data_IF_948656278479
#
_entry.id   IF_948656278479
#
_cell.length_a   1.000
_cell.length_b   1.000
_cell.length_c   1.000
_cell.angle_alpha   90.00
_cell.angle_beta   90.00
_cell.angle_gamma   90.00
#
_symmetry.space_group_name_H-M   'P 1'
#
loop_
_entity.id
_entity.type
_entity.pdbx_description
1 polymer ?
#
# COMPACT_ATOMS: atom_id res chain seq x y z
N UNK A 1 -28.73 -7.89 3.79
CA UNK A 1 -28.22 -6.70 3.40
C UNK A 1 -29.17 -7.55 0.93
N UNK A 2 -29.09 -6.64 0.15
CA UNK A 2 -29.31 -6.53 -1.10
C UNK A 2 -28.36 -6.38 -1.52
N UNK A 3 -28.09 -7.42 -2.85
CA UNK A 3 -27.32 -7.62 -3.61
C UNK A 3 -26.99 -5.70 -4.38
N UNK A 4 -27.95 -5.23 -4.95
CA UNK A 4 -28.02 -3.95 -5.87
C UNK A 4 -27.23 -2.86 -4.65
N UNK A 5 -27.75 -2.78 -3.41
CA UNK A 5 -26.70 -2.18 -2.60
C UNK A 5 -25.39 -2.13 -2.52
N UNK A 6 -24.58 -3.42 -2.38
CA UNK A 6 -23.31 -3.76 -2.58
C UNK A 6 -22.94 -3.32 -3.53
N UNK A 7 -23.46 -3.31 -4.88
CA UNK A 7 -22.95 -3.03 -6.16
C UNK A 7 -23.12 -1.87 -6.45
N UNK A 8 -23.67 -1.18 -5.74
CA UNK A 8 -24.08 0.73 -5.48
C UNK A 8 -22.74 1.11 -5.04
N UNK A 9 -22.79 0.38 -3.29
CA UNK A 9 -21.31 0.84 -2.51
C UNK A 9 -19.90 0.22 -3.13
N UNK A 10 -19.62 -0.27 -4.09
CA UNK A 10 -18.34 -0.95 -4.57
C UNK A 10 -18.35 -0.09 -5.99
N UNK A 11 -19.11 0.15 -7.07
CA UNK A 11 -18.62 0.83 -7.94
C UNK A 11 -18.69 2.34 -7.39
N UNK A 12 -18.96 2.73 -6.14
CA UNK A 12 -18.65 4.29 -6.23
C UNK A 12 -17.48 4.43 -5.35
N UNK A 13 -17.06 3.65 -4.50
CA UNK A 13 -15.40 3.54 -4.31
C UNK A 13 -14.33 2.99 -4.75
N UNK A 14 -14.52 1.57 -5.72
CA UNK A 14 -13.40 0.99 -6.56
C UNK A 14 -14.22 0.69 -7.68
N UNK A 15 -13.34 1.07 -8.58
CA UNK A 15 -13.00 0.73 -9.95
C UNK A 15 -12.15 -0.88 -10.65
N UNK A 16 -12.20 -0.91 -11.63
CA UNK A 16 -11.64 -2.07 -12.34
C UNK A 16 -11.48 -3.35 -11.46
N UNK A 17 -10.46 -4.15 -11.52
CA UNK A 17 -10.54 -5.63 -10.38
C UNK A 17 -10.76 -5.60 -9.45
N UNK A 18 -11.70 -6.32 -9.32
CA UNK A 18 -12.05 -6.13 -7.51
C UNK A 18 -12.00 -7.58 -7.07
N UNK A 19 -11.28 -8.01 -6.01
CA UNK A 19 -11.92 -8.99 -5.27
C UNK A 19 -12.55 -9.08 -3.56
N UNK A 20 -14.06 -9.19 -4.45
CA UNK A 20 -14.72 -9.50 -3.04
C UNK A 20 -15.59 -10.67 -2.37
N UNK A 21 -14.79 -10.72 -1.45
CA UNK A 21 -15.21 -12.08 -0.58
C UNK A 21 -16.77 -11.83 0.12
N UNK A 22 -17.26 -12.61 -0.16
CA UNK A 22 -18.88 -13.06 1.06
C UNK A 22 -18.87 -14.63 1.71
N UNK A 23 -18.75 -13.70 2.95
CA UNK A 23 -19.05 -15.15 4.45
C UNK A 23 -20.70 -14.92 5.14
N UNK A 24 -20.61 -15.95 5.04
CA UNK A 24 -21.97 -16.66 5.77
C UNK A 24 -23.36 -16.97 5.62
N UNK A 25 -24.13 -17.84 6.49
CA UNK A 25 -25.32 -18.26 5.58
C UNK A 25 -26.18 -17.70 4.38
N UNK A 26 -25.78 -18.83 2.65
CA UNK A 26 -26.05 -18.37 1.62
C UNK A 26 -25.58 -17.16 0.94
N UNK A 27 -24.53 -16.85 1.36
CA UNK A 27 -23.70 -15.88 0.95
C UNK A 27 -23.19 -16.26 -0.79
N UNK A 28 -23.05 -17.88 -0.93
CA UNK A 28 -22.46 -18.17 -2.38
C UNK A 28 -23.78 -18.11 -3.33
N UNK A 29 -25.22 -18.38 -2.60
CA UNK A 29 -26.33 -17.92 -3.45
C UNK A 29 -26.67 -16.55 -3.89
N UNK A 30 -26.53 -15.74 -2.68
CA UNK A 30 -26.80 -14.03 -2.48
C UNK A 30 -25.70 -13.33 -3.48
N UNK A 31 -24.63 -13.26 -3.59
CA UNK A 31 -23.52 -12.62 -4.30
C UNK A 31 -22.98 -13.54 -5.92
N UNK A 32 -24.11 -14.37 -6.67
CA UNK A 32 -23.88 -15.25 -7.70
C UNK A 32 -24.03 -13.83 -9.01
N UNK A 33 -24.57 -13.04 -8.99
CA UNK A 33 -24.96 -12.11 -9.20
C UNK A 33 -24.34 -11.12 -9.29
N UNK A 34 -23.26 -10.60 -8.51
CA UNK A 34 -22.31 -9.91 -8.61
C UNK A 34 -20.40 -10.22 -9.25
N UNK A 35 -20.84 -11.33 -10.12
CA UNK A 35 -19.26 -11.94 -10.84
C UNK A 35 -19.76 -10.85 -11.52
N UNK A 36 -18.15 -10.54 -12.36
CA UNK A 36 -18.16 -9.87 -13.31
C UNK A 36 -17.00 -9.91 -14.03
N UNK A 37 -16.14 -9.34 -15.49
CA UNK A 37 -15.29 -9.40 -16.09
C UNK A 37 -14.40 -9.17 -14.74
N UNK A 38 -14.53 -7.33 -14.47
CA UNK A 38 -13.58 -6.97 -13.37
C UNK A 38 -13.39 -7.37 -12.30
N UNK A 39 -14.34 -8.26 -11.37
CA UNK A 39 -15.12 -9.05 -10.05
C UNK A 39 -14.99 -10.19 -9.81
N UNK A 40 -13.57 -10.85 -9.13
CA UNK A 40 -13.36 -12.14 -8.83
C UNK A 40 -14.50 -12.06 -7.69
N UNK A 41 -15.71 -12.56 -7.27
CA UNK A 41 -16.54 -13.15 -5.90
C UNK A 41 -16.04 -14.42 -5.22
N UNK A 42 -15.78 -14.44 -4.22
CA UNK A 42 -15.14 -15.73 -3.68
C UNK A 42 -16.78 -15.10 -2.44
N UNK A 43 -17.45 -16.82 -2.16
CA UNK A 43 -18.37 -16.94 -1.24
C UNK A 43 -18.53 -18.49 -0.44
N UNK A 44 -18.57 -18.45 0.91
CA UNK A 44 -18.89 -19.74 1.61
C UNK A 44 -19.82 -19.22 2.25
N UNK A 45 -20.47 -20.47 3.54
CA UNK A 45 -21.55 -20.48 3.55
C UNK A 45 -21.12 -20.40 5.30
N UNK A 46 -19.89 -21.09 5.41
CA UNK A 46 -19.56 -21.48 6.68
C UNK A 46 -17.69 -21.29 6.33
N UNK A 47 -17.16 -20.28 6.49
CA UNK A 47 -15.79 -19.93 6.04
C UNK A 47 -14.45 -21.13 7.21
N UNK A 48 -15.17 -21.35 8.62
CA UNK A 48 -14.39 -21.32 9.84
C UNK A 48 -13.97 -20.01 9.67
N UNK A 49 -12.28 -20.36 10.00
CA UNK A 49 -11.47 -18.74 10.22
C UNK A 49 -11.36 -18.52 8.69
N UNK A 50 -11.55 -16.90 8.59
CA UNK A 50 -11.51 -16.41 7.15
C UNK A 50 -9.67 -16.08 7.27
N UNK A 51 -9.14 -15.73 8.27
CA UNK A 51 -7.42 -16.11 8.00
C UNK A 51 -6.81 -17.05 7.39
N UNK A 52 -7.60 -18.95 8.01
CA UNK A 52 -7.64 -19.72 7.34
C UNK A 52 -7.96 -19.93 6.02
N UNK A 53 -9.39 -19.16 5.59
CA UNK A 53 -9.93 -19.60 4.62
C UNK A 53 -9.33 -18.59 3.41
N UNK A 54 -8.71 -17.75 3.48
CA UNK A 54 -7.74 -17.00 2.99
C UNK A 54 -6.48 -17.50 2.21
N UNK A 55 -5.76 -18.05 3.89
CA UNK A 55 -4.37 -18.68 3.41
C UNK A 55 -4.66 -20.10 2.66
N UNK A 56 -5.80 -20.62 2.74
CA UNK A 56 -5.80 -21.71 1.85
C UNK A 56 -6.15 -21.49 0.18
N UNK A 57 -6.86 -20.41 0.09
CA UNK A 57 -7.24 -19.69 -1.64
C UNK A 57 -5.98 -19.02 -1.84
N UNK A 58 -5.24 -18.67 -1.23
CA UNK A 58 -3.94 -18.06 -1.31
C UNK A 58 -4.46 -16.37 -1.72
N UNK A 59 -5.22 -16.37 -1.11
CA UNK A 59 -5.85 -14.93 -1.00
C UNK A 59 -4.77 -14.36 0.00
N UNK A 60 -4.09 -13.20 -0.07
CA UNK A 60 -3.53 -12.11 0.81
C UNK A 60 -4.01 -10.85 0.46
N UNK A 61 -4.77 -10.43 -0.14
CA UNK A 61 -5.58 -9.12 0.24
C UNK A 61 -7.17 -9.33 -0.46
N UNK A 62 -8.22 -8.43 -0.07
CA UNK A 62 -9.62 -8.38 0.02
C UNK A 62 -9.82 -7.33 -0.23
N UNK A 63 -10.35 -6.89 -1.36
CA UNK A 63 -10.88 -5.53 -1.41
C UNK A 63 -12.44 -5.20 -0.88
N UNK A 64 -13.37 -6.13 -0.82
CA UNK A 64 -14.71 -6.01 -0.40
C UNK A 64 -15.37 -7.58 0.43
N UNK A 65 -15.34 -7.01 1.97
CA UNK A 65 -15.40 -8.42 2.72
C UNK A 65 -16.88 -8.01 2.82
N UNK A 66 -17.86 -8.83 2.94
CA UNK A 66 -19.49 -8.96 3.01
C UNK A 66 -19.74 -9.94 4.15
N UNK A 67 -19.78 -9.36 5.49
CA UNK A 67 -20.53 -10.34 6.16
C UNK A 67 -22.41 -10.45 6.19
N UNK A 68 -22.66 -11.90 5.61
CA UNK A 68 -24.07 -11.92 5.21
C UNK A 68 -24.35 -12.86 6.30
N UNK A 69 -25.97 -12.43 6.38
CA UNK A 69 -26.77 -13.40 7.06
C UNK A 69 -26.17 -14.29 8.52
N UNK A 70 -26.76 -13.96 9.80
CA UNK A 70 -26.46 -15.27 10.71
C UNK A 70 -24.64 -15.54 10.86
N UNK A 71 -24.07 -14.21 10.01
CA UNK A 71 -22.36 -15.16 10.44
C UNK A 71 -21.76 -14.91 11.87
N UNK A 72 -22.22 -14.08 12.52
CA UNK A 72 -21.86 -13.53 13.68
C UNK A 72 -20.70 -12.73 13.80
N UNK A 73 -20.89 -11.66 12.93
CA UNK A 73 -19.88 -10.92 12.24
C UNK A 73 -18.83 -10.49 13.28
N UNK A 74 -18.90 -10.69 14.91
CA UNK A 74 -18.02 -10.20 15.73
C UNK A 74 -16.84 -11.32 15.41
N UNK A 75 -16.99 -12.58 15.34
CA UNK A 75 -16.90 -14.15 15.72
C UNK A 75 -16.21 -14.47 13.92
N UNK A 76 -16.75 -13.86 13.28
CA UNK A 76 -16.08 -14.08 11.77
C UNK A 76 -15.18 -12.87 12.09
N UNK A 77 -14.56 -11.47 12.60
CA UNK A 77 -13.86 -10.63 12.26
C UNK A 77 -12.89 -10.95 12.77
N UNK A 78 -12.98 -11.78 14.20
CA UNK A 78 -12.18 -12.47 15.20
C UNK A 78 -11.31 -13.46 14.68
N UNK A 79 -11.65 -14.08 13.86
CA UNK A 79 -10.95 -15.23 12.97
C UNK A 79 -10.40 -14.73 11.80
N UNK A 80 -10.40 -12.91 11.41
CA UNK A 80 -9.60 -12.24 10.60
C UNK A 80 -8.69 -11.42 10.99
N UNK A 81 -7.77 -12.01 12.20
CA UNK A 81 -7.21 -10.83 12.86
C UNK A 81 -6.16 -10.36 12.13
N UNK A 82 -5.13 -11.71 11.80
CA UNK A 82 -3.87 -11.40 11.00
C UNK A 82 -3.95 -9.95 9.79
N UNK A 83 -5.70 -10.61 9.03
CA UNK A 83 -5.76 -9.95 7.83
C UNK A 83 -6.20 -8.37 8.26
N UNK A 84 -7.09 -7.87 9.66
CA UNK A 84 -7.42 -6.57 9.84
C UNK A 84 -5.89 -5.87 10.27
N UNK A 85 -5.28 -6.44 11.34
CA UNK A 85 -3.64 -6.18 11.40
C UNK A 85 -2.91 -5.90 10.89
N UNK A 86 -2.83 -6.34 9.19
CA UNK A 86 -2.37 -6.26 7.94
C UNK A 86 -3.42 -5.39 7.21
N UNK A 87 -3.92 -4.63 7.58
CA UNK A 87 -4.82 -4.23 6.81
C UNK A 87 -5.10 -4.33 5.65
N UNK A 88 -5.41 -5.95 4.92
CA UNK A 88 -5.60 -6.77 3.97
C UNK A 88 -6.89 -6.90 3.74
N UNK A 89 -7.67 -6.33 4.36
CA UNK A 89 -9.21 -6.18 3.77
C UNK A 89 -9.57 -4.77 4.18
N UNK A 90 -10.23 -4.18 2.47
CA UNK A 90 -9.82 -2.52 2.51
C UNK A 90 -11.41 -2.01 3.10
N UNK A 91 -12.61 -2.92 2.85
CA UNK A 91 -14.14 -2.48 2.98
C UNK A 91 -14.50 -3.57 3.49
N UNK A 92 -15.28 -3.36 5.09
CA UNK A 92 -15.69 -4.52 5.58
C UNK A 92 -17.46 -4.28 5.82
N UNK A 93 -18.47 -5.03 5.30
CA UNK A 93 -20.00 -4.71 5.12
C UNK A 93 -20.51 -6.09 5.93
N UNK A 94 -22.01 -4.85 6.86
CA UNK A 94 -22.26 -6.25 7.56
C UNK A 94 -23.80 -5.14 7.86
N UNK A 95 -24.62 -5.95 8.47
CA UNK A 95 -26.05 -5.17 8.29
C UNK A 95 -25.89 -5.37 10.31
N UNK A 96 -26.48 -4.21 10.59
CA UNK A 96 -26.63 -3.75 12.20
C UNK A 96 -27.43 -4.95 12.61
N UNK A 97 -28.99 -5.27 11.86
CA UNK A 97 -29.82 -6.38 12.77
C UNK A 97 -28.82 -7.63 12.88
N UNK A 98 -27.75 -7.88 11.96
CA UNK A 98 -27.50 -9.34 11.98
C UNK A 98 -25.84 -9.01 12.97
N UNK A 99 -25.19 -8.37 13.22
CA UNK A 99 -24.33 -7.71 14.65
C UNK A 99 -25.01 -7.95 15.73
N UNK A 100 -26.41 -8.11 16.18
CA UNK A 100 -26.76 -8.46 17.88
C UNK A 100 -26.30 -7.27 18.33
N UNK A 101 -26.13 -7.79 19.91
CA UNK A 101 -25.75 -6.87 20.98
C UNK A 101 -24.38 -6.58 20.82
N UNK A 102 -23.56 -6.99 19.85
CA UNK A 102 -22.09 -7.03 19.34
C UNK A 102 -21.66 -5.66 18.89
N UNK A 103 -22.39 -4.85 18.42
CA UNK A 103 -22.15 -3.82 17.01
C UNK A 103 -21.29 -2.87 18.28
N UNK A 104 -20.94 -2.46 19.53
CA UNK A 104 -20.40 -1.78 20.46
C UNK A 104 -18.40 -3.08 19.72
N UNK A 105 -18.84 -4.06 20.19
CA UNK A 105 -17.51 -4.81 20.18
C UNK A 105 -16.63 -4.82 19.08
N UNK A 106 -17.85 -5.12 17.66
CA UNK A 106 -17.25 -4.83 16.21
C UNK A 106 -16.60 -3.55 15.89
N UNK A 107 -17.55 -2.46 16.60
CA UNK A 107 -16.98 -0.91 15.94
C UNK A 107 -15.39 -1.20 16.78
N UNK A 108 -15.61 -1.26 18.27
CA UNK A 108 -14.43 -1.39 18.66
C UNK A 108 -12.81 -2.29 17.96
N UNK A 109 -13.35 -3.81 17.45
CA UNK A 109 -12.19 -4.30 17.02
C UNK A 109 -11.87 -3.56 15.64
N UNK A 110 -12.58 -2.80 14.86
CA UNK A 110 -12.39 -2.50 13.73
C UNK A 110 -11.39 -1.08 13.91
N UNK A 111 -11.93 -0.36 15.19
CA UNK A 111 -11.25 0.81 15.13
C UNK A 111 -9.91 0.61 15.84
N UNK A 112 -9.26 -0.26 16.66
CA UNK A 112 -8.37 -0.80 16.89
C UNK A 112 -7.25 -0.93 15.74
N UNK A 113 -8.10 -1.67 14.50
CA UNK A 113 -7.40 -2.06 13.41
C UNK A 113 -7.28 -0.36 12.63
N UNK A 114 -7.85 0.54 12.85
CA UNK A 114 -7.83 1.64 12.14
C UNK A 114 -8.79 2.15 11.55
N UNK A 115 -9.98 1.08 11.44
CA UNK A 115 -10.51 1.37 10.00
C UNK A 115 -11.38 2.40 10.67
N UNK A 116 -12.15 3.46 9.12
CA UNK A 116 -13.11 4.14 9.97
C UNK A 116 -14.59 3.90 9.59
N UNK A 117 -15.24 4.25 10.46
CA UNK A 117 -16.26 3.39 10.25
C UNK A 117 -17.77 4.28 9.68
N UNK A 118 -18.83 4.12 9.27
CA UNK A 118 -19.73 4.64 8.25
C UNK A 118 -20.57 4.06 8.81
N UNK A 119 -22.12 4.33 8.43
CA UNK A 119 -23.25 3.57 8.04
C UNK A 119 -24.29 4.34 7.27
N UNK A 120 -24.73 3.50 6.25
CA UNK A 120 -25.62 3.34 5.25
C UNK A 120 -26.91 2.99 5.20
N UNK A 121 -27.96 3.96 5.29
CA UNK A 121 -29.30 3.94 5.13
C UNK A 121 -30.15 3.59 4.17
N UNK A 122 -29.54 3.48 2.67
CA UNK A 122 -29.53 2.88 1.33
C UNK A 122 -29.75 4.15 0.71
N UNK A 123 -29.35 5.68 1.20
CA UNK A 123 -29.43 6.80 0.36
C UNK A 123 -28.33 7.71 0.51
N UNK A 124 -27.73 7.77 2.11
CA UNK A 124 -26.89 8.17 2.38
C UNK A 124 -25.39 7.75 3.08
N UNK A 125 -24.46 7.80 3.23
CA UNK A 125 -23.24 7.35 3.81
C UNK A 125 -22.57 8.52 4.67
N UNK A 126 -22.78 7.81 6.13
CA UNK A 126 -22.31 8.82 7.18
C UNK A 126 -21.74 8.50 8.04
N UNK A 127 -20.36 9.33 8.48
CA UNK A 127 -19.07 9.02 9.30
C UNK A 127 -20.14 8.58 10.95
N UNK A 128 -19.27 7.73 11.11
CA UNK A 128 -20.29 6.92 12.51
C UNK A 128 -19.25 6.57 13.77
N UNK A 129 -18.88 6.93 14.41
CA UNK A 129 -17.98 7.13 15.18
C UNK A 129 -18.32 5.62 16.76
N UNK A 130 -19.69 5.98 16.61
CA UNK A 130 -20.12 5.09 17.93
C UNK A 130 -21.51 4.72 17.31
N UNK A 131 -21.77 3.44 17.54
CA UNK A 131 -22.94 2.72 16.60
C UNK A 131 -24.38 3.28 17.19
N UNK A 132 -25.34 3.48 16.03
CA UNK A 132 -26.35 4.48 16.19
C UNK A 132 -27.07 3.69 17.51
N UNK A 133 -27.52 4.27 18.03
CA UNK A 133 -28.44 4.09 19.22
C UNK A 133 -30.33 4.23 19.17
N UNK A 134 -30.44 4.50 17.75
CA UNK A 134 -31.98 4.85 17.91
C UNK A 134 -32.88 3.29 16.94
N UNK A 135 -31.88 2.50 16.93
CA UNK A 135 -32.24 1.09 16.67
C UNK A 135 -33.07 0.74 14.85
N UNK A 136 -32.59 2.30 14.48
CA UNK A 136 -32.98 1.89 12.48
C UNK A 136 -31.72 0.85 12.08
N UNK A 137 -32.55 -0.41 11.18
CA UNK A 137 -31.41 -1.34 10.62
C UNK A 137 -30.72 0.00 9.42
N UNK A 138 -29.12 -0.46 9.46
CA UNK A 138 -28.43 0.21 8.61
C UNK A 138 -27.72 -0.95 8.14
N UNK A 139 -27.09 -0.57 7.07
CA UNK A 139 -25.29 -1.09 6.76
C UNK A 139 -24.74 -0.48 7.11
N UNK A 140 -23.51 -1.02 8.02
CA UNK A 140 -22.57 -0.68 8.80
C UNK A 140 -21.38 -1.05 7.46
N UNK A 141 -20.23 -0.05 7.59
CA UNK A 141 -19.18 -0.22 6.49
C UNK A 141 -17.81 0.37 7.08
N UNK A 142 -17.01 -0.29 7.39
CA UNK A 142 -15.32 0.04 7.84
C UNK A 142 -15.01 0.21 6.51
N UNK A 143 -13.98 1.33 6.66
CA UNK A 143 -12.69 1.21 5.46
C UNK A 143 -11.77 1.58 6.26
N UNK A 144 -10.91 0.90 5.60
CA UNK A 144 -9.57 0.80 5.60
C UNK A 144 -8.69 2.15 5.75
N UNK A 145 -8.11 2.63 6.53
CA UNK A 145 -7.33 3.96 6.58
C UNK A 145 -6.64 4.52 5.53
N UNK A 146 -5.89 4.09 4.03
CA UNK A 146 -5.52 4.40 3.33
C UNK A 146 -6.36 4.62 2.32
N UNK A 147 -7.69 4.38 2.19
CA UNK A 147 -8.51 5.34 1.04
C UNK A 147 -9.25 6.15 1.77
N UNK A 148 -9.09 6.59 2.95
CA UNK A 148 -10.01 8.05 3.32
C UNK A 148 -9.75 9.16 3.22
N UNK A 149 -8.04 9.33 2.69
CA UNK A 149 -8.31 10.58 2.15
C UNK A 149 -8.73 10.75 0.80
N UNK A 150 -8.59 10.07 0.46
CA UNK A 150 -9.48 9.96 -1.17
C UNK A 150 -10.40 9.82 -1.65
N UNK A 151 -11.39 9.17 -0.02
CA UNK A 151 -12.57 9.34 -0.59
C UNK A 151 -13.39 9.90 -0.20
N UNK A 152 -13.19 10.44 1.31
CA UNK A 152 -13.89 11.29 1.97
C UNK A 152 -12.85 12.70 2.21
N UNK A 153 -11.74 12.71 2.45
CA UNK A 153 -11.47 14.52 2.88
C UNK A 153 -10.76 15.14 1.14
N UNK A 154 -11.11 14.10 -0.01
CA UNK A 154 -10.13 14.54 -1.27
C UNK A 154 -9.14 14.93 -1.07
N UNK A 155 -8.18 14.63 0.08
CA UNK A 155 -6.83 15.29 0.77
C UNK A 155 -5.74 14.59 -1.08
N UNK A 156 -5.06 15.13 -1.26
CA UNK A 156 -4.07 14.46 -2.19
C UNK A 156 -2.46 14.88 -1.53
N UNK A 157 -2.21 15.18 -0.02
CA UNK A 157 -1.09 15.09 0.40
C UNK A 157 -0.50 13.42 0.75
N UNK A 158 0.95 12.99 0.12
CA UNK A 158 1.68 12.21 0.46
C UNK A 158 2.03 12.60 1.79
N UNK A 159 3.19 11.48 2.67
CA UNK A 159 3.31 11.63 3.77
C UNK A 159 4.06 12.59 4.06
N UNK A 160 4.40 12.93 4.91
CA UNK A 160 5.25 14.13 5.63
C UNK A 160 6.01 13.79 6.64
N UNK A 161 7.62 13.37 6.09
CA UNK A 161 8.71 12.82 7.11
C UNK A 161 8.59 13.57 8.78
N UNK A 162 8.40 14.64 8.26
CA UNK A 162 8.65 16.10 9.47
C UNK A 162 7.22 15.78 10.64
N UNK A 163 6.64 15.10 10.49
CA UNK A 163 5.59 14.14 10.87
C UNK A 163 5.38 12.80 11.35
N UNK A 164 5.80 11.96 10.22
CA UNK A 164 6.39 10.31 10.59
C UNK A 164 7.58 10.54 11.71
N UNK A 165 8.62 11.16 11.23
CA UNK A 165 10.12 10.98 12.39
C UNK A 165 9.53 10.89 13.55
N UNK A 166 9.21 11.81 13.85
CA UNK A 166 8.88 12.45 15.51
C UNK A 166 7.63 11.20 16.11
N UNK A 167 6.43 11.10 15.77
CA UNK A 167 5.22 10.33 15.76
C UNK A 167 6.06 9.20 15.63
N UNK A 168 7.05 8.26 15.23
CA UNK A 168 7.90 6.59 15.23
C UNK A 168 8.85 6.56 16.03
N UNK A 169 9.50 7.88 16.72
CA UNK A 169 10.58 7.67 17.43
C UNK A 169 12.04 7.84 16.21
N UNK A 170 11.65 8.26 14.95
CA UNK A 170 12.81 7.99 14.35
C UNK A 170 13.98 9.28 14.26
N UNK A 171 14.41 9.14 14.71
CA UNK A 171 15.96 10.87 14.72
C UNK A 171 16.93 10.42 13.13
N UNK A 172 16.67 10.71 12.29
CA UNK A 172 17.54 10.67 11.05
C UNK A 172 18.64 11.14 10.73
N UNK A 173 19.46 10.09 10.86
CA UNK A 173 21.03 10.03 10.60
C UNK A 173 21.39 10.67 8.65
N UNK A 174 20.97 9.86 8.14
CA UNK A 174 20.68 10.10 6.66
C UNK A 174 19.83 9.18 5.80
N UNK A 175 19.38 9.79 4.83
CA UNK A 175 18.32 9.06 4.23
C UNK A 175 18.90 8.25 2.74
N UNK A 176 18.52 6.80 2.48
CA UNK A 176 19.26 6.72 0.94
C UNK A 176 17.74 6.79 0.26
N UNK A 177 17.76 7.22 -0.69
CA UNK A 177 16.71 7.72 -1.61
C UNK A 177 16.91 6.98 -2.92
N UNK A 178 15.56 5.87 -3.37
CA UNK A 178 15.83 4.89 -4.08
C UNK A 178 14.92 5.28 -5.25
N UNK A 179 15.41 5.52 -7.05
CA UNK A 179 14.06 6.22 -7.16
C UNK A 179 14.04 7.76 -7.31
N UNK A 180 15.19 8.28 -7.53
CA UNK A 180 15.57 9.96 -6.97
C UNK A 180 14.33 10.98 -7.53
N UNK A 181 14.54 10.75 -9.14
CA UNK A 181 14.04 11.27 -10.40
C UNK A 181 14.47 12.74 -9.84
N UNK A 182 14.41 14.17 -9.73
CA UNK A 182 14.90 15.41 -9.82
C UNK A 182 15.48 15.32 -8.14
N UNK A 183 15.16 15.00 -7.37
CA UNK A 183 14.95 14.60 -5.68
C UNK A 183 14.38 15.31 -5.35
N UNK A 184 13.06 15.65 -5.67
CA UNK A 184 11.47 16.96 -5.61
C UNK A 184 11.73 16.58 -3.88
N UNK A 185 12.15 15.51 -2.83
CA UNK A 185 11.97 15.26 -1.50
C UNK A 185 13.15 15.92 -0.73
N UNK A 186 13.89 16.52 -1.42
CA UNK A 186 15.08 16.67 -0.57
C UNK A 186 14.74 17.94 0.33
N UNK A 187 14.02 19.00 0.13
CA UNK A 187 13.13 19.47 1.03
C UNK A 187 12.69 19.30 2.29
N UNK A 188 11.65 18.17 2.01
CA UNK A 188 10.89 17.72 2.92
C UNK A 188 11.81 16.81 3.71
N UNK A 189 12.83 16.46 3.74
CA UNK A 189 13.93 15.49 4.29
C UNK A 189 14.30 16.42 5.29
N UNK A 190 15.48 17.94 4.42
CA UNK A 190 15.34 18.82 5.28
C UNK A 190 14.52 19.37 6.09
N UNK A 191 13.69 19.44 6.01
CA UNK A 191 12.35 19.84 6.97
C UNK A 191 11.85 19.00 7.95
N UNK A 192 12.38 17.54 7.71
CA UNK A 192 12.44 16.42 8.85
C UNK A 192 13.96 16.49 9.60
N UNK A 193 14.63 17.31 9.41
CA UNK A 193 15.91 17.41 10.13
C UNK A 193 17.22 16.78 9.52
N UNK A 194 16.65 15.66 8.21
CA UNK A 194 17.56 15.01 7.29
C UNK A 194 18.37 15.77 6.08
N UNK A 195 19.96 16.31 7.00
CA UNK A 195 20.51 16.68 5.60
C UNK A 195 21.35 15.78 4.49
N UNK A 196 21.84 14.78 5.47
CA UNK A 196 22.34 13.76 4.84
C UNK A 196 21.60 12.92 3.67
N UNK A 197 21.89 12.82 2.30
CA UNK A 197 20.89 12.22 1.24
C UNK A 197 21.87 11.17 0.58
N UNK A 198 21.59 10.31 -0.11
CA UNK A 198 21.76 9.27 -1.21
C UNK A 198 20.62 9.26 -2.20
N UNK A 199 20.89 10.20 -2.91
CA UNK A 199 20.13 9.88 -3.88
C UNK A 199 20.49 9.03 -5.29
N UNK A 200 20.12 8.00 -5.68
CA UNK A 200 20.31 6.53 -6.58
C UNK A 200 19.19 7.04 -7.50
N UNK A 201 19.53 7.01 -8.66
CA UNK A 201 18.74 7.22 -10.03
C UNK A 201 19.20 6.75 -11.15
N UNK A 202 17.89 5.63 -11.70
CA UNK A 202 18.19 4.96 -12.32
C UNK A 202 18.13 4.99 -14.05
N UNK A 203 17.52 6.46 -14.73
CA UNK A 203 17.75 6.91 -15.70
C UNK A 203 18.99 7.93 -16.02
N UNK A 204 19.23 7.53 -16.98
CA UNK A 204 20.71 8.95 -17.15
C UNK A 204 20.20 9.76 -17.55
N UNK A 205 18.98 10.16 -18.04
CA UNK A 205 18.97 11.65 -18.52
C UNK A 205 18.49 12.14 -17.29
N UNK A 206 17.70 11.58 -16.52
CA UNK A 206 17.27 12.07 -15.60
C UNK A 206 18.30 12.50 -14.50
N UNK A 207 19.12 11.46 -14.51
CA UNK A 207 20.33 12.09 -13.46
C UNK A 207 21.10 12.89 -13.63
N UNK A 208 21.20 13.58 -14.90
CA UNK A 208 22.07 14.80 -15.99
C UNK A 208 21.07 15.89 -15.34
N UNK A 209 19.98 15.89 -15.00
CA UNK A 209 18.81 16.92 -13.96
C UNK A 209 19.40 16.93 -12.62
N UNK A 210 19.29 15.57 -12.34
CA UNK A 210 19.65 15.51 -10.97
C UNK A 210 20.70 15.92 -10.22
N UNK A 211 21.80 15.80 -10.59
CA UNK A 211 23.63 15.64 -10.00
C UNK A 211 23.83 17.08 -10.01
N UNK A 212 23.39 17.75 -11.35
CA UNK A 212 23.54 19.10 -11.05
C UNK A 212 23.24 20.44 -9.92
N UNK A 213 21.63 19.58 -9.77
CA UNK A 213 20.90 20.50 -8.57
C UNK A 213 21.65 20.11 -7.14
N UNK A 214 22.14 19.27 -7.01
CA UNK A 214 22.75 18.95 -5.63
C UNK A 214 24.74 18.89 -5.35
N UNK A 215 25.34 19.56 -6.91
CA UNK A 215 26.67 19.69 -6.95
C UNK A 215 27.54 20.31 -5.66
N UNK A 216 26.81 21.33 -5.37
CA UNK A 216 26.86 22.12 -4.62
C UNK A 216 27.20 22.15 -3.00
N UNK A 217 26.36 21.15 -2.85
CA UNK A 217 25.93 20.51 -1.86
C UNK A 217 26.58 18.69 -0.81
N UNK A 218 27.23 19.16 0.47
CA UNK A 218 28.27 18.20 0.57
C UNK A 218 27.50 17.44 0.91
N UNK A 219 26.40 17.56 1.65
CA UNK A 219 25.49 16.63 2.43
C UNK A 219 24.95 15.39 1.32
N UNK A 220 25.22 15.67 -0.01
CA UNK A 220 23.65 14.87 -0.97
C UNK A 220 25.25 14.50 -1.38
N UNK A 221 24.97 12.89 -1.99
CA UNK A 221 25.34 12.21 -2.79
C UNK A 221 24.51 11.22 -3.44
N UNK A 222 24.81 11.91 -5.71
CA UNK A 222 23.67 11.03 -6.32
C UNK A 222 24.62 10.07 -7.00
N UNK A 223 23.72 9.42 -7.36
CA UNK A 223 24.24 7.97 -8.00
C UNK A 223 23.67 7.78 -9.20
N UNK A 224 24.16 7.40 -10.47
CA UNK A 224 23.27 6.80 -11.82
C UNK A 224 23.26 5.11 -11.39
N UNK A 225 22.82 4.56 -10.95
CA UNK A 225 22.94 2.77 -10.86
C UNK A 225 20.83 3.09 -10.73
N UNK A 226 20.43 1.65 -11.59
CA UNK A 226 19.36 0.82 -11.04
C UNK A 226 19.43 -0.28 -9.79
N UNK A 227 18.74 0.01 -8.78
CA UNK A 227 18.58 -0.94 -7.67
C UNK A 227 18.32 -1.71 -7.60
N UNK A 228 18.69 -3.29 -7.77
CA UNK A 228 17.74 -4.52 -8.36
C UNK A 228 18.29 -5.23 -7.21
N UNK A 229 17.60 -7.07 -7.79
CA UNK A 229 18.30 -7.72 -6.82
C UNK A 229 19.54 -8.98 -7.03
N UNK A 230 19.84 -7.94 -8.74
CA UNK A 230 21.31 -8.50 -8.96
C UNK A 230 22.49 -7.79 -9.55
N UNK A 231 23.28 -7.30 -10.27
CA UNK A 231 23.76 -6.85 -10.59
C UNK A 231 24.15 -7.12 -12.34
N UNK A 232 24.01 -6.25 -13.12
CA UNK A 232 24.27 -5.97 -14.35
C UNK A 232 23.69 -5.00 -15.42
N UNK A 233 23.01 -5.72 -16.64
CA UNK A 233 22.51 -4.63 -17.35
C UNK A 233 20.59 -5.08 -17.27
N UNK A 234 19.78 -4.21 -17.70
CA UNK A 234 18.07 -4.67 -17.57
C UNK A 234 17.85 -3.49 -18.57
N UNK A 235 16.52 -4.19 -19.04
CA UNK A 235 15.76 -2.94 -19.47
C UNK A 235 15.33 -2.39 -18.58
N UNK A 236 14.84 -0.61 -19.01
CA UNK A 236 14.37 0.27 -18.49
C UNK A 236 13.39 0.75 -19.19
N UNK A 237 11.71 0.46 -19.07
CA UNK A 237 10.65 1.29 -19.51
C UNK A 237 10.82 2.71 -18.99
N UNK A 238 10.61 3.84 -20.56
CA UNK A 238 10.53 5.24 -19.73
C UNK A 238 9.20 5.58 -20.55
N UNK A 239 8.80 6.28 -19.81
CA UNK A 239 7.47 6.88 -19.75
C UNK A 239 7.33 8.35 -20.15
N UNK A 240 6.36 8.36 -20.86
CA UNK A 240 6.08 10.37 -21.28
C UNK A 240 6.15 11.32 -20.20
N UNK A 241 5.49 10.40 -18.67
CA UNK A 241 5.40 10.74 -17.56
C UNK A 241 7.10 10.50 -17.28
N UNK A 242 8.06 11.28 -16.74
CA UNK A 242 9.25 10.38 -16.08
C UNK A 242 8.89 10.03 -15.18
N UNK A 243 8.41 9.94 -14.49
CA UNK A 243 7.69 10.09 -12.87
C UNK A 243 7.19 8.11 -12.91
N UNK A 244 6.76 7.59 -14.10
CA UNK A 244 6.19 6.34 -14.36
C UNK A 244 7.05 5.03 -15.01
N UNK A 245 8.57 5.36 -15.16
CA UNK A 245 9.56 4.83 -15.60
C UNK A 245 10.31 3.84 -14.65
N UNK A 246 10.69 2.47 -15.42
CA UNK A 246 10.38 1.33 -14.23
C UNK A 246 11.59 0.94 -15.33
N UNK A 247 12.09 -0.56 -14.15
CA UNK A 247 12.68 -1.85 -14.60
C UNK A 247 11.65 -3.01 -14.84
N UNK A 248 10.22 -2.43 -14.59
CA UNK A 248 9.54 -3.37 -15.61
C UNK A 248 8.50 -2.92 -16.55
N UNK A 249 8.16 -3.63 -17.47
CA UNK A 249 7.16 -3.16 -18.56
C UNK A 249 5.66 -2.76 -17.69
N UNK A 250 5.57 -1.69 -17.97
CA UNK A 250 4.21 -0.95 -17.73
C UNK A 250 2.70 -2.39 -18.17
N UNK A 251 2.02 -2.06 -17.12
CA UNK A 251 0.85 -3.17 -17.13
C UNK A 251 -0.58 -2.29 -17.02
N UNK A 252 -0.98 -2.31 -15.97
CA UNK A 252 -2.70 -1.77 -15.19
C UNK A 252 -2.53 -0.07 -15.26
N UNK A 253 -1.28 0.44 -15.43
CA UNK A 253 -0.78 1.90 -14.98
C UNK A 253 -1.16 2.45 -16.17
N UNK A 254 -1.14 1.69 -17.31
CA UNK A 254 -1.75 2.37 -18.66
C UNK A 254 -3.13 2.68 -18.42
N UNK A 255 -3.91 1.91 -17.92
CA UNK A 255 -5.65 1.90 -17.68
C UNK A 255 -5.67 2.88 -16.77
N UNK A 256 -5.22 2.69 -15.73
CA UNK A 256 -4.94 4.25 -14.73
C UNK A 256 -4.91 5.33 -15.24
N UNK A 257 -3.55 5.30 -15.82
CA UNK A 257 -2.92 7.11 -16.48
C UNK A 257 -3.06 6.68 -18.17
N UNK A 258 -4.38 6.86 -18.35
CA UNK A 258 -4.44 6.73 -20.20
C UNK A 258 -3.48 7.99 -20.67
N UNK A 259 -2.89 8.89 -20.31
CA UNK A 259 -2.15 10.21 -20.86
C UNK A 259 -0.64 10.00 -20.93
N UNK A 260 -0.33 8.57 -19.87
CA UNK A 260 1.13 8.47 -20.01
C UNK A 260 1.55 6.71 -20.98
N UNK A 261 2.75 7.02 -21.59
CA UNK A 261 2.76 6.20 -23.05
C UNK A 261 4.32 5.41 -23.00
N UNK A 262 4.76 4.70 -23.08
CA UNK A 262 5.54 4.22 -23.32
C UNK A 262 6.31 5.03 -24.43
N UNK A 263 7.42 5.57 -24.23
CA UNK A 263 8.46 6.15 -24.89
C UNK A 263 9.50 5.54 -25.35
N UNK A 264 9.98 4.62 -25.05
CA UNK A 264 11.05 3.56 -25.00
C UNK A 264 11.64 2.72 -24.39
N UNK A 265 12.37 2.27 -24.68
CA UNK A 265 13.26 1.04 -23.74
C UNK A 265 14.67 1.17 -24.03
N UNK A 266 15.54 1.41 -22.86
CA UNK A 266 16.58 1.58 -22.52
C UNK A 266 17.33 0.26 -21.99
N UNK A 267 18.76 0.36 -21.87
CA UNK A 267 19.26 -0.25 -21.38
C UNK A 267 20.34 0.32 -20.15
N UNK A 268 19.47 -0.27 -18.47
CA UNK A 268 20.46 0.28 -17.75
C UNK A 268 21.01 -0.19 -16.69
N UNK A 269 22.41 0.23 -16.03
CA UNK A 269 23.74 -0.73 -15.31
C UNK A 269 22.76 -0.57 -13.66
N UNK A 270 22.78 -2.22 -13.02
CA UNK A 270 21.98 -2.71 -12.33
C UNK A 270 22.70 -3.43 -11.24
N UNK A 271 22.61 -2.78 -9.76
CA UNK A 271 23.48 -3.59 -8.70
C UNK A 271 22.63 -3.83 -7.32
N UNK A 272 22.57 -4.42 -6.59
CA UNK A 272 21.82 -4.57 -5.20
C UNK A 272 22.56 -3.73 -4.46
N UNK A 273 21.88 -2.69 -3.67
CA UNK A 273 21.98 -2.00 -2.40
C UNK A 273 23.41 -2.11 -1.73
N UNK A 274 23.76 -2.93 -1.43
CA UNK A 274 25.01 -3.12 -0.82
C UNK A 274 26.50 -3.12 -1.39
N UNK A 275 26.04 -3.29 -3.27
CA UNK A 275 27.22 -3.56 -3.94
C UNK A 275 26.94 -1.60 -4.06
N UNK A 276 26.05 -1.59 -4.71
CA UNK A 276 26.49 0.33 -5.04
C UNK A 276 27.09 0.88 -3.91
N UNK A 277 26.65 0.68 -2.62
CA UNK A 277 27.51 1.21 -1.67
C UNK A 277 28.88 0.61 -1.66
N UNK A 278 29.38 -0.19 -1.62
CA UNK A 278 30.74 -0.66 -1.72
C UNK A 278 31.41 0.18 -3.01
N UNK A 279 30.83 0.18 -4.16
CA UNK A 279 31.59 0.54 -5.04
C UNK A 279 31.58 1.66 -4.90
N UNK A 280 30.74 3.18 -4.67
CA UNK A 280 30.78 4.21 -4.07
C UNK A 280 31.23 4.56 -3.09
N UNK A 281 32.05 3.97 -2.33
CA UNK A 281 32.92 4.37 -1.32
C UNK A 281 31.70 4.55 -0.18
N UNK A 282 30.60 4.61 -0.30
CA UNK A 282 29.69 4.73 0.41
C UNK A 282 29.11 4.42 1.94
N UNK A 283 29.32 4.79 3.31
CA UNK A 283 29.54 3.79 4.23
C UNK A 283 27.80 3.36 4.94
N UNK A 284 27.22 3.02 4.73
CA UNK A 284 25.95 2.48 5.21
C UNK A 284 25.60 3.11 6.57
N UNK A 285 26.82 3.40 7.73
CA UNK A 285 26.60 3.40 8.64
C UNK A 285 26.04 4.93 8.82
N UNK A 286 26.80 5.90 8.38
CA UNK A 286 25.91 7.05 7.66
C UNK A 286 23.68 7.03 7.49
N UNK A 287 23.46 6.30 7.02
CA UNK A 287 21.96 6.10 6.65
C UNK A 287 21.12 5.10 7.69
N UNK A 288 19.94 5.99 8.63
CA UNK A 288 18.97 4.90 8.34
C UNK A 288 17.57 5.11 8.75
N UNK A 289 17.66 5.49 7.26
CA UNK A 289 16.41 5.62 6.82
C UNK A 289 16.30 5.26 5.13
N UNK A 290 15.62 4.15 5.35
CA UNK A 290 15.35 3.83 3.35
C UNK A 290 14.17 4.11 2.70
N UNK A 291 14.52 5.36 1.51
CA UNK A 291 13.00 5.74 0.92
C UNK A 291 13.14 4.84 -0.78
N UNK A 292 12.43 4.64 -1.02
CA UNK A 292 11.85 3.66 -2.17
C UNK A 292 10.67 4.32 -2.77
N UNK A 293 11.29 5.17 -3.75
CA UNK A 293 10.15 5.32 -4.76
C UNK A 293 10.11 5.11 -5.80
N UNK A 294 10.00 4.14 -6.41
CA UNK A 294 10.17 3.46 -7.59
C UNK A 294 8.71 3.07 -8.53
N UNK A 295 8.03 2.24 -9.50
CA UNK A 295 7.40 2.12 -9.99
C UNK A 295 7.19 0.37 -10.45
N UNK A 296 6.90 0.17 -9.17
CA UNK A 296 6.61 -1.82 -9.45
C UNK A 296 8.20 -2.63 -8.86
N UNK A 297 9.43 -1.84 -8.51
CA UNK A 297 10.46 -2.73 -8.46
C UNK A 297 10.64 -2.53 -7.35
N UNK A 298 10.04 -2.29 -6.46
CA UNK A 298 10.34 -2.04 -4.78
C UNK A 298 10.54 -3.30 -3.89
N UNK A 299 9.73 -4.59 -4.52
CA UNK A 299 10.18 -6.05 -4.46
C UNK A 299 11.54 -6.10 -4.31
N UNK A 300 11.79 -6.42 -5.73
CA UNK A 300 12.96 -6.67 -6.25
C UNK A 300 14.21 -5.70 -5.80
N UNK A 301 14.32 -4.72 -5.32
CA UNK A 301 14.79 -3.56 -4.58
C UNK A 301 14.72 -4.20 -3.27
N UNK A 302 14.22 -4.22 -2.71
CA UNK A 302 13.89 -4.94 -1.20
C UNK A 302 14.65 -6.04 -0.53
N UNK A 303 14.50 -7.40 -1.74
CA UNK A 303 15.32 -8.61 -2.48
C UNK A 303 16.36 -8.58 -1.96
N UNK A 304 16.84 -7.89 -3.21
CA UNK A 304 18.46 -6.83 -3.59
C UNK A 304 19.28 -6.58 -1.97
N UNK A 305 18.68 -6.00 -0.88
CA UNK A 305 18.93 -5.28 -0.04
C UNK A 305 19.47 -6.23 1.13
N UNK A 306 18.45 -8.11 1.00
CA UNK A 306 19.42 -8.82 1.74
C UNK A 306 19.35 -7.92 3.68
N UNK A 307 20.89 -8.58 4.06
CA UNK A 307 20.71 -8.44 5.27
C UNK A 307 20.90 -6.90 5.89
N UNK A 308 21.08 -5.86 5.13
CA UNK A 308 21.19 -4.67 5.31
C UNK A 308 19.92 -4.01 5.52
N UNK A 309 18.98 -4.61 5.01
CA UNK A 309 17.88 -4.48 5.75
C UNK A 309 17.75 -4.30 7.55
N UNK A 310 18.17 -5.09 8.38
CA UNK A 310 18.74 -4.73 9.55
C UNK A 310 18.97 -3.97 9.73
N UNK A 311 19.75 -2.75 9.04
CA UNK A 311 20.26 -1.61 9.89
C UNK A 311 19.37 -0.37 9.46
N UNK A 312 18.12 -0.11 8.65
CA UNK A 312 17.58 0.98 8.84
C UNK A 312 16.44 0.99 9.89
N UNK A 313 16.09 2.11 10.91
CA UNK A 313 15.21 2.38 11.74
C UNK A 313 13.83 2.62 11.02
N UNK A 314 14.00 2.99 9.31
CA UNK A 314 12.24 2.93 8.79
C UNK A 314 12.40 2.75 7.79
N UNK A 315 11.65 2.21 6.92
CA UNK A 315 11.32 2.17 5.46
C UNK A 315 9.95 2.98 5.11
N UNK A 316 10.19 3.94 3.87
CA UNK A 316 9.12 4.38 3.62
C UNK A 316 9.08 3.72 1.98
N UNK A 317 8.60 3.15 1.27
CA UNK A 317 8.13 2.28 0.03
C UNK A 317 6.88 2.75 -0.88
N UNK A 318 6.58 3.23 -1.97
CA UNK A 318 5.36 3.25 -3.04
C UNK A 318 5.17 1.70 -2.96
N UNK A 319 4.12 1.46 -2.96
CA UNK A 319 3.10 0.23 -2.57
C UNK A 319 2.12 -0.21 -3.08
N UNK A 320 2.02 -1.05 -4.34
CA UNK A 320 1.43 -1.52 -5.02
C UNK A 320 0.13 -2.55 -4.70
N UNK A 321 -1.52 -2.43 -4.91
CA UNK A 321 -2.18 -2.90 -4.53
C UNK A 321 -2.60 -4.08 -5.81
N UNK A 322 -2.44 -3.46 -6.98
CA UNK A 322 -2.34 -4.02 -8.07
C UNK A 322 -1.41 -4.18 -9.06
N UNK A 323 -1.55 -4.85 -9.68
CA UNK A 323 -0.11 -5.14 -10.86
C UNK A 323 -0.28 -3.84 -12.00
N UNK A 324 0.22 -2.98 -11.75
CA UNK A 324 0.68 -1.48 -12.46
C UNK A 324 1.77 -2.12 -13.11
N UNK A 325 2.53 -2.86 -13.19
CA UNK A 325 3.91 -2.97 -13.94
C UNK A 325 3.84 -4.47 -13.64
N UNK A 326 4.24 -4.99 -14.97
CA UNK A 326 4.28 -6.73 -14.68
C UNK A 326 5.07 -7.36 -13.83
N UNK A 327 4.21 -8.23 -12.86
CA UNK A 327 5.15 -8.94 -11.83
C UNK A 327 5.52 -7.99 -10.92
N UNK A 328 5.21 -7.20 -10.86
CA UNK A 328 5.77 -5.72 -9.54
C UNK A 328 5.08 -6.82 -8.28
N UNK A 329 5.60 -6.37 -7.24
CA UNK A 329 5.11 -7.27 -5.86
C UNK A 329 4.20 -6.10 -5.28
N UNK A 330 3.45 -6.74 -4.72
CA UNK A 330 2.24 -6.28 -3.88
C UNK A 330 2.34 -5.70 -2.72
N UNK A 331 1.67 -5.28 -1.63
CA UNK A 331 1.94 -5.00 -0.10
C UNK A 331 2.55 -6.27 0.51
N UNK A 332 1.49 -7.06 -0.08
CA UNK A 332 2.05 -8.53 0.97
C UNK A 332 3.36 -8.93 1.05
N UNK A 333 3.75 -8.71 -0.74
CA UNK A 333 5.12 -9.34 -0.81
C UNK A 333 6.21 -8.03 -0.20
N UNK A 334 6.20 -7.12 0.28
CA UNK A 334 6.42 -5.95 0.96
C UNK A 334 7.00 -6.55 2.06
N UNK A 335 5.71 -6.59 2.76
CA UNK A 335 5.63 -7.44 4.34
C UNK A 335 5.89 -8.35 4.58
N UNK A 336 6.36 -9.54 3.42
CA UNK A 336 6.99 -10.79 3.72
C UNK A 336 8.56 -10.47 3.72
N UNK A 337 8.94 -9.54 2.73
CA UNK A 337 10.43 -8.73 2.88
C UNK A 337 10.56 -8.53 4.12
N UNK A 338 10.04 -7.20 4.34
CA UNK A 338 10.30 -6.49 5.68
C UNK A 338 9.88 -7.36 7.12
N UNK A 339 9.33 -7.75 7.58
CA UNK A 339 8.74 -8.78 8.65
C UNK A 339 9.66 -9.30 9.14
N UNK A 340 10.64 -10.14 8.50
CA UNK A 340 11.67 -11.06 9.14
C UNK A 340 12.73 -9.62 9.74
N UNK A 341 12.88 -9.06 9.27
CA UNK A 341 13.64 -7.74 10.02
C UNK A 341 13.64 -7.05 10.79
N UNK A 342 11.87 -7.22 11.53
CA UNK A 342 11.65 -6.81 13.00
C UNK A 342 10.67 -5.37 12.10
N UNK A 343 10.26 -5.33 11.09
CA UNK A 343 10.09 -4.10 10.96
C UNK A 343 8.08 -4.36 11.12
N UNK A 344 7.45 -3.11 11.19
CA UNK A 344 5.82 -3.29 11.41
C UNK A 344 5.54 -2.04 10.34
N UNK A 345 4.47 -2.16 9.37
CA UNK A 345 3.76 -1.56 8.72
C UNK A 345 2.84 -0.64 9.52
N UNK A 346 3.16 0.75 9.80
CA UNK A 346 2.79 1.65 10.97
C UNK A 346 1.80 2.49 10.17
N UNK A 347 1.88 3.02 8.68
CA UNK A 347 1.08 4.07 8.28
C UNK A 347 1.15 3.63 7.10
N UNK A 348 -0.06 3.51 6.20
CA UNK A 348 -0.40 3.73 4.55
C UNK A 348 -1.15 4.63 4.05
N UNK A 349 -0.94 5.13 2.79
CA UNK A 349 -2.15 6.11 2.52
C UNK A 349 -1.90 5.29 1.26
N UNK A 350 -4.11 5.76 0.27
CA UNK A 350 -3.54 5.70 -1.09
C UNK A 350 -4.33 6.98 -1.75
N UNK A 351 -3.87 7.98 -1.99
CA UNK A 351 -4.42 9.71 -2.03
C UNK A 351 -5.01 9.99 -3.23
N UNK A 352 -4.37 8.68 -4.64
CA UNK A 352 -4.44 9.27 -5.64
C UNK A 352 -5.68 8.02 -6.56
N UNK A 353 -5.20 7.00 -6.45
CA UNK A 353 -5.77 5.64 -6.90
C UNK A 353 -6.11 4.61 -5.73
N UNK A 354 -6.91 3.79 -5.78
CA UNK A 354 -6.74 2.50 -4.53
C UNK A 354 -5.61 1.37 -4.90
N UNK A 355 -5.43 1.21 -6.27
CA UNK A 355 -4.47 0.33 -7.12
C UNK A 355 -3.02 0.76 -6.47
N UNK A 356 -2.77 1.58 -5.88
CA UNK A 356 -1.46 2.08 -5.35
C UNK A 356 -0.96 3.16 -4.38
N UNK A 357 -0.24 3.23 -3.55
CA UNK A 357 0.15 4.25 -2.65
C UNK A 357 1.39 4.51 -1.78
N UNK A 358 1.50 4.97 -0.79
CA UNK A 358 2.69 4.45 -0.01
C UNK A 358 2.30 4.10 1.34
N UNK A 359 3.55 3.41 2.29
CA UNK A 359 3.32 2.21 3.33
C UNK A 359 5.02 2.87 3.91
N UNK A 360 4.88 3.07 5.44
CA UNK A 360 5.59 3.82 6.07
C UNK A 360 6.10 2.31 7.03
N UNK A 361 6.86 1.79 7.26
CA UNK A 361 7.43 0.71 8.04
C UNK A 361 8.30 1.28 9.15
N UNK A 362 8.27 1.17 10.02
CA UNK A 362 9.35 0.88 11.48
C UNK A 362 9.66 -0.17 12.31
N UNK A 363 11.17 -0.36 12.12
CA UNK A 363 11.78 -1.35 12.76
C UNK A 363 11.19 -1.35 14.30
N UNK A 364 11.45 -2.30 15.23
CA UNK A 364 11.06 -2.49 16.34
C UNK A 364 12.00 -3.27 16.57
N UNK A 365 13.05 -2.97 17.58
CA UNK A 365 13.79 -3.60 18.32
C UNK A 365 13.53 -4.66 19.73
#
# INVERSE_FOLDING_TARGET
MSNALVNTLLQSFLEGGVTLLAAGQGAAAWSADLRSEDRTVIAEDAPGSIDSWCARLGLRHIDWLVLHRNSGPLAALESAAEMMRLRRIDFVQFDGAEAGGDLPALYDLLQRNRYAMFCFDGRTLQHCQQPPTDGASCTHLAVAPRHWQRLFTRDRSMFRYSELFPRYGIVPRGIVHIGAHEGEEYSQYVEAGCRRVLFVEADPDTYARLAPRFAANPDVVCINRAVSDRAGRLPFSRMSGSQSSSLLPPKEHLDVYPGITLTGTIEVDTAPLPDILAEFGIDAGGYNVLAIDTQGAERMILAGCGALLGRFDAVSVEVNYAELYEGCGRIADIDELLFPHGYDRVEEISPFHHSWGDAFYVRRN
#
